data_IF_934971900690
#
_entry.id   IF_934971900690
#
_cell.length_a   1.000
_cell.length_b   1.000
_cell.length_c   1.000
_cell.angle_alpha   90.00
_cell.angle_beta   90.00
_cell.angle_gamma   90.00
#
_symmetry.space_group_name_H-M   'P 1'
#
loop_
_entity.id
_entity.type
_entity.pdbx_description
1 polymer ?
#
# COMPACT_ATOMS: atom_id res chain seq x y z
N UNK A 1 1.44 -15.02 8.97
CA UNK A 1 0.09 -14.20 8.58
C UNK A 1 -0.16 -12.96 8.46
N UNK A 2 -0.19 -12.46 7.17
CA UNK A 2 -0.42 -11.12 7.21
C UNK A 2 -1.26 -10.47 8.37
N UNK A 3 -0.62 -9.02 9.29
CA UNK A 3 -1.30 -8.89 10.13
C UNK A 3 -2.52 -7.96 9.23
N UNK A 4 -3.91 -8.39 9.92
CA UNK A 4 -4.95 -8.31 9.34
C UNK A 4 -5.40 -6.98 9.50
N UNK A 5 -6.58 -7.01 8.64
CA UNK A 5 -7.44 -5.70 8.87
C UNK A 5 -7.42 -4.92 10.22
N UNK A 6 -7.62 -5.76 10.98
CA UNK A 6 -7.84 -5.26 12.70
C UNK A 6 -7.55 -3.65 12.75
N UNK A 7 -5.88 -3.55 12.12
CA UNK A 7 -5.14 -2.36 11.94
C UNK A 7 -5.75 -1.16 11.18
N UNK A 8 -6.53 -1.19 9.71
CA UNK A 8 -7.08 -0.67 9.19
C UNK A 8 -8.24 -0.08 9.36
N UNK A 9 -8.83 -1.05 9.78
CA UNK A 9 -10.29 -0.91 10.26
C UNK A 9 -10.50 -0.32 11.68
N UNK A 10 -9.31 0.17 12.24
CA UNK A 10 -8.92 1.09 13.42
C UNK A 10 -8.95 2.11 13.15
N UNK A 11 -7.89 2.03 11.90
CA UNK A 11 -7.79 3.83 11.73
C UNK A 11 -8.59 4.59 11.36
N UNK A 12 -9.61 3.93 10.30
CA UNK A 12 -10.40 4.06 9.61
C UNK A 12 -11.96 3.87 9.71
N UNK A 13 -12.11 3.78 11.51
CA UNK A 13 -13.45 3.58 11.91
C UNK A 13 -14.60 4.84 11.87
N UNK A 14 -14.08 5.62 11.99
CA UNK A 14 -15.09 6.82 12.00
C UNK A 14 -15.07 7.21 10.74
N UNK A 15 -14.51 6.80 9.35
CA UNK A 15 -14.51 7.48 8.17
C UNK A 15 -14.95 7.13 7.20
N UNK A 16 -16.89 7.53 6.89
CA UNK A 16 -17.98 6.96 6.15
C UNK A 16 -17.52 6.92 4.91
N UNK A 17 -16.05 7.76 4.32
CA UNK A 17 -15.89 7.60 3.39
C UNK A 17 -14.84 6.13 2.87
N UNK A 18 -14.40 5.46 3.58
CA UNK A 18 -13.48 4.56 3.57
C UNK A 18 -14.72 3.41 3.47
N UNK A 19 -13.94 2.49 2.18
CA UNK A 19 -14.73 1.08 1.80
C UNK A 19 -13.76 -0.19 2.11
N UNK A 20 -13.72 -0.95 3.65
CA UNK A 20 -13.12 -1.99 3.54
C UNK A 20 -12.92 -3.10 2.03
N UNK A 21 -11.43 -3.34 2.36
CA UNK A 21 -11.86 -4.64 0.95
C UNK A 21 -12.62 -5.49 1.99
N UNK A 22 -12.56 -6.67 0.10
CA UNK A 22 -13.11 -8.26 1.26
C UNK A 22 -12.31 -8.98 1.79
N UNK A 23 -12.33 -9.13 2.54
CA UNK A 23 -11.37 -9.58 3.87
C UNK A 23 -11.02 -11.14 3.37
N UNK A 24 -11.20 -11.95 2.57
CA UNK A 24 -10.87 -13.32 1.64
C UNK A 24 -9.83 -12.90 0.43
N UNK A 25 -10.08 -12.09 -0.05
CA UNK A 25 -9.18 -11.61 -0.93
C UNK A 25 -7.59 -11.12 -0.39
N UNK A 26 -7.76 -10.13 0.49
CA UNK A 26 -6.23 -9.79 1.14
C UNK A 26 -5.90 -10.90 1.83
N UNK A 27 -6.39 -11.91 2.10
CA UNK A 27 -5.61 -13.31 2.58
C UNK A 27 -5.10 -13.80 1.53
N UNK A 28 -5.99 -14.32 0.71
CA UNK A 28 -5.64 -15.29 -0.56
C UNK A 28 -4.43 -14.36 -1.00
N UNK A 29 -4.08 -13.24 -1.54
CA UNK A 29 -3.29 -12.65 -1.86
C UNK A 29 -2.13 -12.54 -1.68
N UNK A 30 -2.08 -12.80 -0.18
CA UNK A 30 -0.23 -12.89 0.48
C UNK A 30 -0.40 -14.34 0.65
N UNK A 31 -1.21 -15.09 0.56
CA UNK A 31 -1.07 -16.82 0.63
C UNK A 31 -0.21 -17.17 -0.24
N UNK A 32 1.30 -18.08 -0.13
CA UNK A 32 1.73 -17.99 -0.98
C UNK A 32 1.39 -19.55 -1.78
N UNK A 33 0.23 -20.00 -1.20
CA UNK A 33 0.01 -21.49 -1.77
C UNK A 33 -1.60 -21.08 -2.86
N UNK A 34 -1.81 -19.76 -2.73
CA UNK A 34 -2.70 -19.65 -3.29
C UNK A 34 -2.57 -18.60 -4.57
N UNK A 35 -1.91 -17.58 -4.21
CA UNK A 35 -1.57 -16.27 -5.13
C UNK A 35 -0.19 -16.94 -6.17
N UNK A 36 -0.04 -17.17 -7.60
CA UNK A 36 0.74 -17.63 -8.15
C UNK A 36 1.19 -16.45 -8.31
N UNK A 37 1.64 -15.00 -8.12
CA UNK A 37 2.35 -14.14 -8.40
C UNK A 37 3.44 -14.30 -7.25
N UNK A 38 3.59 -15.06 -6.51
CA UNK A 38 4.70 -15.86 -5.60
C UNK A 38 5.93 -16.57 -6.16
N UNK A 39 5.67 -16.84 -7.66
CA UNK A 39 6.25 -17.68 -8.39
C UNK A 39 7.84 -16.96 -9.34
N UNK A 40 7.59 -15.77 -8.74
CA UNK A 40 7.79 -14.23 -9.92
C UNK A 40 7.95 -13.17 -8.91
N UNK A 41 7.06 -13.50 -7.77
CA UNK A 41 7.62 -12.48 -6.47
C UNK A 41 7.84 -12.51 -5.63
N UNK A 42 9.29 -11.86 -4.62
CA UNK A 42 8.74 -11.81 -3.27
C UNK A 42 8.54 -10.88 -2.52
N UNK A 43 7.67 -10.89 -1.46
CA UNK A 43 6.91 -10.03 -0.68
C UNK A 43 7.01 -10.39 0.66
N UNK A 44 7.03 -9.39 1.67
CA UNK A 44 6.94 -9.00 2.63
C UNK A 44 5.88 -8.21 3.66
N UNK A 45 5.81 -7.95 4.71
CA UNK A 45 4.94 -7.56 5.49
C UNK A 45 5.81 -7.39 6.71
N UNK A 46 5.10 -5.95 7.45
CA UNK A 46 5.87 -5.36 8.97
C UNK A 46 4.98 -4.49 9.73
N UNK A 47 4.82 -4.73 11.11
CA UNK A 47 3.90 -3.93 11.11
C UNK A 47 4.92 -2.93 12.36
N UNK A 48 4.56 -1.84 12.52
CA UNK A 48 4.72 -0.72 13.48
C UNK A 48 4.18 -1.10 14.72
N UNK A 49 4.90 -1.19 16.36
CA UNK A 49 4.23 -1.62 17.52
C UNK A 49 4.52 -0.49 18.27
N UNK A 50 3.83 -0.10 19.24
CA UNK A 50 3.73 1.03 20.18
C UNK A 50 3.13 0.43 21.34
N UNK A 51 3.86 0.16 22.52
CA UNK A 51 3.44 -0.13 23.85
C UNK A 51 2.22 -1.10 23.96
N UNK A 52 2.77 -2.33 22.67
CA UNK A 52 1.88 -3.38 22.67
C UNK A 52 0.74 -2.76 21.81
N UNK A 53 0.46 -2.54 20.94
CA UNK A 53 -0.65 -1.78 19.97
C UNK A 53 -0.01 -1.90 18.67
N UNK A 54 -0.86 -1.90 17.41
CA UNK A 54 -0.21 -1.84 16.08
C UNK A 54 -0.66 -0.51 15.74
N UNK A 55 0.63 0.50 15.76
CA UNK A 55 0.25 2.04 15.39
C UNK A 55 0.47 2.20 13.41
N UNK A 56 0.93 0.90 12.94
CA UNK A 56 1.13 1.40 11.39
C UNK A 56 1.32 0.21 10.91
N UNK A 57 1.48 -0.83 9.83
CA UNK A 57 1.55 -1.75 8.78
C UNK A 57 2.34 -0.82 7.44
N UNK A 58 2.93 -1.88 6.70
CA UNK A 58 3.39 -1.92 5.08
C UNK A 58 3.77 -3.20 4.40
N UNK A 59 3.02 -2.81 3.55
CA UNK A 59 3.54 -4.49 2.81
C UNK A 59 4.71 -3.80 1.37
N UNK A 60 5.55 -4.84 1.03
CA UNK A 60 6.26 -4.69 0.50
C UNK A 60 6.63 -6.15 -0.63
N UNK A 61 6.79 -5.45 -1.93
CA UNK A 61 6.96 -6.44 -3.26
C UNK A 61 7.78 -6.31 -4.03
N UNK A 62 8.68 -6.83 -4.40
CA UNK A 62 9.88 -7.25 -5.33
C UNK A 62 9.22 -8.66 -6.89
N UNK A 63 9.01 -8.06 -7.77
CA UNK A 63 8.66 -8.31 -9.02
C UNK A 63 9.65 -8.61 -9.98
N UNK A 64 10.31 -9.80 -9.63
CA UNK A 64 11.18 -10.36 -10.55
C UNK A 64 11.02 -9.88 -12.53
N UNK A 65 9.60 -10.23 -12.84
CA UNK A 65 9.24 -10.56 -13.72
C UNK A 65 9.24 -8.64 -14.74
N UNK A 66 7.94 -7.82 -13.40
CA UNK A 66 7.99 -6.53 -13.44
C UNK A 66 9.36 -6.11 -14.03
N UNK A 67 10.02 -6.24 -13.24
CA UNK A 67 11.63 -5.45 -13.28
C UNK A 67 12.53 -5.76 -14.72
N UNK A 68 12.46 -7.35 -15.18
CA UNK A 68 12.94 -7.50 -15.85
C UNK A 68 11.92 -7.05 -17.31
N UNK A 69 10.83 -7.00 -17.35
CA UNK A 69 10.02 -5.99 -18.43
C UNK A 69 10.07 -4.43 -18.97
N UNK A 70 10.76 -4.17 -17.23
CA UNK A 70 10.76 -2.18 -17.41
C UNK A 70 12.26 -2.17 -17.71
N UNK A 71 12.97 -2.98 -17.73
CA UNK A 71 14.52 -3.21 -17.79
C UNK A 71 14.86 -1.84 -16.11
N UNK A 72 14.64 -2.20 -15.19
CA UNK A 72 14.54 -1.92 -14.17
C UNK A 72 14.69 -2.48 -12.31
N UNK A 73 15.13 -2.06 -11.56
CA UNK A 73 15.02 -3.01 -10.27
C UNK A 73 14.81 -2.00 -9.48
N UNK A 74 13.53 -2.24 -9.21
CA UNK A 74 12.91 -1.58 -8.54
C UNK A 74 11.84 -2.44 -7.21
N UNK A 75 11.73 -1.76 -6.01
CA UNK A 75 10.84 -2.22 -4.79
C UNK A 75 9.76 -1.90 -5.02
N UNK A 76 8.33 -2.74 -4.86
CA UNK A 76 7.34 -1.83 -4.03
C UNK A 76 6.59 -1.63 -3.23
N UNK A 77 5.78 -0.30 -2.64
CA UNK A 77 5.50 -0.77 -1.58
C UNK A 77 4.03 -0.60 -1.48
N UNK A 78 3.40 -1.59 -0.76
CA UNK A 78 1.70 -1.46 -0.81
C UNK A 78 1.03 -1.72 0.66
N UNK A 79 -0.30 -1.28 0.71
CA UNK A 79 -0.90 -2.09 1.94
C UNK A 79 -0.21 -1.05 3.42
N UNK A 80 -0.25 -0.28 2.80
CA UNK A 80 0.53 1.23 3.70
C UNK A 80 -0.84 1.90 4.94
N UNK A 81 -0.53 1.38 6.49
CA UNK A 81 -1.56 2.21 7.10
C UNK A 81 -0.72 2.78 8.28
N UNK A 82 -0.98 3.94 8.59
CA UNK A 82 -0.49 4.12 9.84
C UNK A 82 -0.96 5.90 10.60
N UNK A 83 -0.82 5.67 11.72
CA UNK A 83 -1.02 6.64 12.46
C UNK A 83 -0.63 8.09 12.42
N UNK A 84 -0.86 9.45 12.50
CA UNK A 84 -0.43 10.74 12.45
C UNK A 84 0.58 10.96 13.62
N UNK A 85 1.83 10.32 12.91
CA UNK A 85 2.90 10.16 13.38
C UNK A 85 4.35 10.07 12.50
N UNK A 86 5.34 11.23 12.41
CA UNK A 86 6.17 10.99 11.42
C UNK A 86 7.20 10.17 11.90
N UNK A 87 7.43 9.74 13.41
CA UNK A 87 8.64 8.28 13.85
C UNK A 87 7.90 7.40 12.53
N UNK A 88 6.25 7.01 13.29
CA UNK A 88 5.79 5.69 12.70
C UNK A 88 5.84 5.61 11.13
N UNK A 89 5.72 7.03 10.21
CA UNK A 89 6.07 6.75 9.18
C UNK A 89 7.38 6.54 8.69
N UNK A 90 8.49 6.57 9.13
CA UNK A 90 9.67 7.09 9.35
C UNK A 90 10.26 5.61 9.18
N UNK A 91 9.57 5.09 10.24
CA UNK A 91 10.14 3.28 10.78
C UNK A 91 9.34 2.66 9.54
N UNK A 92 8.58 2.89 9.40
CA UNK A 92 7.88 1.38 8.14
C UNK A 92 8.79 2.12 6.89
N UNK A 93 8.52 3.18 6.07
CA UNK A 93 9.68 3.34 4.86
C UNK A 93 10.91 3.16 5.10
N UNK A 94 11.51 3.36 6.09
CA UNK A 94 13.40 2.85 6.20
C UNK A 94 13.21 1.20 6.36
N UNK A 95 12.47 0.64 6.51
CA UNK A 95 12.42 -0.88 6.67
C UNK A 95 12.06 -1.35 5.47
N UNK A 96 11.20 -0.54 4.67
CA UNK A 96 11.34 -1.44 2.85
C UNK A 96 12.67 -0.60 2.04
N UNK A 97 12.85 0.54 2.56
CA UNK A 97 14.28 1.09 1.80
C UNK A 97 15.43 0.42 2.24
N UNK A 98 15.70 -0.34 3.61
CA UNK A 98 16.51 -1.55 3.98
C UNK A 98 16.49 -2.59 3.12
N UNK A 99 15.12 -3.48 2.66
CA UNK A 99 14.80 -4.46 1.91
C UNK A 99 15.35 -4.07 0.99
N UNK A 100 15.09 -3.14 0.27
CA UNK A 100 15.42 -2.35 -1.29
C UNK A 100 16.80 -2.59 -1.19
N UNK A 101 17.53 -1.86 -0.41
CA UNK A 101 19.78 -1.80 -0.50
C UNK A 101 19.32 -3.50 -0.91
N UNK A 102 19.00 -4.64 0.22
CA UNK A 102 19.31 -5.75 0.32
C UNK A 102 19.03 -6.16 -0.79
N UNK A 103 18.63 -6.22 -1.65
CA UNK A 103 18.10 -6.49 -2.89
C UNK A 103 18.36 -5.84 -4.20
N UNK A 104 19.43 -4.70 -4.09
CA UNK A 104 20.07 -3.77 -5.26
C UNK A 104 19.08 -3.17 -6.09
N UNK A 105 17.65 -2.76 -5.55
CA UNK A 105 16.96 -1.91 -5.77
C UNK A 105 17.52 -0.50 -6.07
N UNK A 106 16.92 0.64 -7.07
CA UNK A 106 17.46 1.79 -7.35
C UNK A 106 16.32 2.30 -6.95
N UNK A 107 14.87 2.22 -6.79
CA UNK A 107 14.07 2.91 -5.71
C UNK A 107 13.09 2.08 -5.57
N UNK A 108 12.41 2.76 -4.36
CA UNK A 108 10.75 2.46 -3.86
C UNK A 108 9.85 2.90 -4.65
N UNK A 109 8.63 2.74 -5.29
CA UNK A 109 7.34 3.40 -5.42
C UNK A 109 6.04 2.35 -4.84
N UNK A 110 5.09 3.64 -5.31
CA UNK A 110 4.11 2.78 -4.69
C UNK A 110 2.84 4.03 -4.57
N UNK A 111 1.56 3.66 -3.86
CA UNK A 111 1.26 2.01 -3.34
C UNK A 111 0.84 1.22 -5.06
N UNK A 112 1.47 -0.11 -5.03
CA UNK A 112 1.35 -0.94 -6.33
C UNK A 112 0.64 -2.48 -5.07
N UNK A 113 0.44 -3.53 -6.08
CA UNK A 113 0.04 -4.91 -5.73
C UNK A 113 0.87 -5.37 -6.38
N UNK A 114 0.64 -6.87 -6.45
CA UNK A 114 0.93 -7.83 -7.16
C UNK A 114 1.17 -7.52 -8.79
N UNK A 115 0.00 -7.26 -8.94
CA UNK A 115 -0.23 -7.24 -10.69
C UNK A 115 -1.00 -5.94 -10.88
N UNK A 116 -1.33 -5.23 -11.81
CA UNK A 116 -1.80 -3.92 -12.20
C UNK A 116 -3.04 -3.87 -12.02
N UNK A 117 -4.20 -5.27 -11.52
CA UNK A 117 -5.10 -5.54 -11.36
C UNK A 117 -5.81 -4.73 -9.80
N UNK A 118 -4.37 -5.29 -8.82
CA UNK A 118 -4.60 -4.70 -7.55
C UNK A 118 -4.49 -3.55 -7.22
N UNK A 119 -4.99 -3.36 -6.09
CA UNK A 119 -5.45 -1.61 -5.76
C UNK A 119 -4.00 -0.96 -5.85
N UNK A 120 -3.97 0.33 -6.08
CA UNK A 120 -2.94 0.87 -6.64
C UNK A 120 -3.04 2.45 -6.25
N UNK A 121 -1.87 3.08 -6.27
CA UNK A 121 -2.15 4.98 -6.11
C UNK A 121 -2.51 5.30 -4.63
N UNK A 122 -2.94 6.33 -4.30
CA UNK A 122 -3.03 7.40 -2.79
C UNK A 122 -3.59 8.09 -3.35
N UNK A 123 -4.42 8.22 -3.08
CA UNK A 123 -5.65 9.49 -2.70
C UNK A 123 -5.07 10.49 -2.43
N UNK A 124 -5.32 11.84 -3.53
CA UNK A 124 -4.56 13.26 -2.98
C UNK A 124 -5.97 14.00 -3.00
N UNK A 125 -6.70 13.74 -3.57
CA UNK A 125 -8.38 14.36 -3.86
C UNK A 125 -9.47 13.76 -3.68
N UNK A 126 -10.90 14.35 -3.36
CA UNK A 126 -11.91 13.73 -3.27
C UNK A 126 -11.76 12.81 -1.81
N UNK A 127 -11.24 13.29 -0.68
CA UNK A 127 -11.38 12.69 0.66
C UNK A 127 -13.23 12.83 1.25
N UNK A 128 -13.57 13.38 0.81
CA UNK A 128 -15.28 13.53 0.92
C UNK A 128 -16.06 12.97 -0.09
N UNK A 129 -15.66 11.72 -0.77
CA UNK A 129 -16.09 11.17 -1.72
C UNK A 129 -16.06 9.60 -0.77
N UNK A 130 -16.79 8.83 -1.17
CA UNK A 130 -16.90 7.62 -0.96
C UNK A 130 -16.38 6.81 -1.89
N UNK A 131 -14.94 5.95 -1.39
CA UNK A 131 -14.08 5.07 -2.01
C UNK A 131 -14.85 4.12 -2.90
N UNK A 132 -13.96 3.71 -3.96
CA UNK A 132 -14.53 2.91 -4.66
C UNK A 132 -13.87 1.34 -3.74
N UNK A 133 -13.90 0.18 -3.81
CA UNK A 133 -13.67 -1.16 -3.56
C UNK A 133 -11.87 -1.52 -3.96
N UNK A 134 -12.24 -0.96 -5.23
CA UNK A 134 -10.83 -0.89 -6.13
C UNK A 134 -9.64 -0.21 -5.54
N UNK A 135 -9.82 1.00 -5.20
CA UNK A 135 -8.69 1.89 -4.82
C UNK A 135 -8.55 1.99 -3.54
N UNK A 136 -7.52 3.09 -3.03
CA UNK A 136 -7.29 2.89 -1.52
C UNK A 136 -7.79 4.30 -1.07
N UNK A 137 -8.70 4.46 0.09
CA UNK A 137 -8.34 5.53 0.38
C UNK A 137 -7.48 5.28 1.83
N UNK A 138 -6.70 6.94 2.29
CA UNK A 138 -5.83 6.92 3.13
C UNK A 138 -6.44 8.60 3.68
N UNK A 139 -5.78 8.40 4.92
CA UNK A 139 -5.86 9.94 5.10
C UNK A 139 -5.00 10.72 4.75
N UNK A 140 -5.62 12.10 4.78
CA UNK A 140 -4.66 13.38 4.22
C UNK A 140 -3.35 13.35 4.36
N UNK A 141 -2.88 13.65 5.25
CA UNK A 141 -1.97 13.37 6.17
C UNK A 141 -0.64 12.45 5.36
N UNK A 142 -0.87 11.91 4.87
CA UNK A 142 -0.27 10.39 4.13
C UNK A 142 0.74 11.27 2.98
N UNK A 143 0.22 11.75 2.38
CA UNK A 143 0.95 12.55 1.13
C UNK A 143 2.26 13.53 2.36
N UNK A 144 1.98 14.38 3.50
CA UNK A 144 2.74 15.53 3.79
C UNK A 144 3.87 14.25 4.44
N UNK A 145 3.35 13.14 4.65
CA UNK A 145 4.66 12.30 5.25
C UNK A 145 5.49 11.67 3.93
N UNK A 146 4.66 11.60 3.63
CA UNK A 146 5.93 10.66 2.17
C UNK A 146 6.83 12.05 1.71
N UNK A 147 6.15 13.01 1.36
CA UNK A 147 6.90 14.57 0.69
C UNK A 147 7.97 14.51 2.10
N UNK A 148 7.92 14.37 3.33
CA UNK A 148 9.11 14.67 3.94
C UNK A 148 9.73 13.53 4.49
N UNK A 149 9.73 12.62 3.89
CA UNK A 149 10.28 11.34 3.80
C UNK A 149 11.70 11.88 2.30
N UNK A 150 11.05 12.27 1.40
CA UNK A 150 11.83 12.48 0.22
C UNK A 150 10.84 11.48 -0.74
N UNK A 151 9.60 10.93 -0.92
CA UNK A 151 9.35 10.36 -1.74
C UNK A 151 8.65 11.73 -2.93
N UNK A 152 8.33 11.52 -3.79
CA UNK A 152 8.08 12.21 -4.86
C UNK A 152 6.70 12.01 -5.65
N UNK A 153 5.87 12.58 -6.19
CA UNK A 153 5.10 11.98 -6.98
C UNK A 153 5.39 11.24 -8.32
N UNK A 154 5.17 10.48 -8.98
CA UNK A 154 5.46 9.38 -9.97
C UNK A 154 4.34 9.17 -11.25
N UNK A 155 2.61 9.16 -10.76
CA UNK A 155 2.10 9.43 -12.03
C UNK A 155 0.84 9.84 -11.21
N UNK A 156 -0.49 9.88 -11.76
CA UNK A 156 -1.83 11.07 -11.40
C UNK A 156 -2.61 9.42 -12.36
N UNK A 157 -3.52 8.91 -11.48
CA UNK A 157 -4.68 8.24 -12.04
C UNK A 157 -6.14 8.95 -11.94
N UNK A 158 -6.99 9.61 -12.58
CA UNK A 158 -8.50 10.07 -12.78
C UNK A 158 -9.67 9.01 -12.10
N UNK A 159 -10.43 9.23 -11.30
CA UNK A 159 -11.46 8.22 -11.37
C UNK A 159 -12.80 9.14 -11.55
N UNK A 160 -13.58 8.54 -12.13
CA UNK A 160 -14.25 9.40 -12.67
C UNK A 160 -15.88 8.84 -12.46
N UNK A 161 -17.12 9.32 -12.28
CA UNK A 161 -18.73 8.59 -11.61
C UNK A 161 -19.57 9.53 -12.78
N UNK A 162 -19.19 7.99 -13.54
CA UNK A 162 -20.46 8.15 -15.04
C UNK A 162 -22.20 7.75 -14.82
N UNK A 163 -22.82 8.89 -14.50
CA UNK A 163 -24.41 8.15 -14.45
C UNK A 163 -24.61 7.45 -15.89
N UNK A 164 -25.43 6.20 -15.24
CA UNK A 164 -25.94 5.76 -16.04
C UNK A 164 -27.05 6.07 -16.67
N UNK A 165 -27.51 6.68 -18.08
CA UNK A 165 -29.09 7.32 -18.46
C UNK A 165 -29.91 6.03 -17.92
N UNK A 166 -31.38 6.43 -17.70
CA UNK A 166 -32.56 5.92 -17.58
C UNK A 166 -33.39 5.56 -18.52
#
# INVERSE_FOLDING_TARGET
SFPTRRSSDLLYKDVPQFVPATYGDDLSDWDRSKNPAFEYCDARCWLAMRDGEIVGRIGSIHSRKANDKWGANRLRFTQVDFIDDPEVSSALFRTVEAWAKKLDCTAVHGPLGFTDMDREGMLVEGFDRTSCFFTYYNHPYYIDHLTALGYGKDVDWTENLISVPT
#
